data_IF_742988360766
#
_entry.id   IF_742988360766
#
_cell.length_a   1.000
_cell.length_b   1.000
_cell.length_c   1.000
_cell.angle_alpha   90.00
_cell.angle_beta   90.00
_cell.angle_gamma   90.00
#
_symmetry.space_group_name_H-M   'P 1'
#
loop_
_entity.id
_entity.type
_entity.pdbx_description
1 polymer ?
#
# COMPACT_ATOMS: atom_id res chain seq x y z
N UNK A 1 -31.28 -8.79 -56.25
CA UNK A 1 -32.53 -9.54 -55.02
C UNK A 1 -30.59 -9.89 -53.96
N UNK A 2 -29.39 -9.99 -54.60
CA UNK A 2 -28.60 -10.31 -54.17
C UNK A 2 -28.04 -8.92 -53.44
N UNK A 3 -27.96 -7.94 -53.55
CA UNK A 3 -27.51 -6.31 -53.13
C UNK A 3 -28.23 -5.89 -51.72
N UNK A 4 -29.62 -6.64 -51.76
CA UNK A 4 -30.68 -6.68 -50.38
C UNK A 4 -29.75 -7.66 -48.93
N UNK A 5 -29.60 -8.79 -49.61
CA UNK A 5 -29.26 -9.69 -48.47
C UNK A 5 -27.80 -9.21 -48.01
N UNK A 6 -26.77 -8.63 -48.97
CA UNK A 6 -25.75 -8.28 -48.54
C UNK A 6 -25.67 -7.44 -47.43
N UNK A 7 -26.51 -6.08 -48.11
CA UNK A 7 -26.94 -5.16 -46.98
C UNK A 7 -27.39 -5.59 -45.74
N UNK A 8 -27.87 -6.41 -45.44
CA UNK A 8 -28.41 -7.00 -44.18
C UNK A 8 -27.67 -7.79 -43.05
N UNK A 9 -26.67 -8.54 -43.96
CA UNK A 9 -25.76 -9.56 -43.43
C UNK A 9 -25.00 -8.51 -43.31
N UNK A 10 -24.58 -7.20 -43.37
CA UNK A 10 -23.69 -6.24 -43.22
C UNK A 10 -23.96 -5.66 -41.91
N UNK A 11 -25.25 -5.32 -42.29
CA UNK A 11 -26.11 -4.97 -40.71
C UNK A 11 -26.20 -5.77 -39.61
N UNK A 12 -26.09 -6.95 -39.84
CA UNK A 12 -26.23 -7.76 -38.33
C UNK A 12 -24.86 -7.91 -38.09
N UNK A 13 -23.42 -7.97 -39.20
CA UNK A 13 -22.29 -8.06 -38.60
C UNK A 13 -21.80 -6.67 -37.84
N UNK A 14 -22.42 -5.80 -38.58
CA UNK A 14 -22.19 -3.79 -38.03
C UNK A 14 -22.96 -4.47 -36.33
N UNK A 15 -24.29 -4.35 -36.37
CA UNK A 15 -24.65 -4.54 -34.63
C UNK A 15 -24.02 -5.60 -33.74
N UNK A 16 -23.48 -6.65 -34.74
CA UNK A 16 -22.66 -7.42 -33.91
C UNK A 16 -21.58 -7.51 -32.74
N UNK A 17 -20.53 -6.40 -34.29
CA UNK A 17 -19.66 -5.77 -33.50
C UNK A 17 -19.87 -4.81 -32.31
N UNK A 18 -20.73 -3.66 -32.55
CA UNK A 18 -21.48 -2.50 -31.61
C UNK A 18 -21.81 -3.14 -30.26
N UNK A 19 -22.50 -4.42 -30.52
CA UNK A 19 -22.62 -5.01 -29.21
C UNK A 19 -22.22 -5.48 -28.04
N UNK A 20 -20.99 -5.98 -28.93
CA UNK A 20 -19.62 -6.79 -28.34
C UNK A 20 -18.67 -5.84 -27.87
N UNK A 21 -18.27 -4.29 -28.59
CA UNK A 21 -17.57 -3.31 -27.73
C UNK A 21 -18.42 -2.75 -26.82
N UNK A 22 -19.80 -2.74 -26.86
CA UNK A 22 -20.43 -2.46 -25.14
C UNK A 22 -20.53 -3.38 -24.35
N UNK A 23 -20.46 -4.53 -24.24
CA UNK A 23 -20.30 -6.02 -23.66
C UNK A 23 -18.83 -6.16 -23.40
N UNK A 24 -17.93 -6.24 -24.37
CA UNK A 24 -16.56 -6.22 -23.83
C UNK A 24 -15.53 -6.05 -23.18
N UNK A 25 -14.48 -6.58 -22.76
CA UNK A 25 -13.51 -5.92 -21.81
C UNK A 25 -13.66 -4.38 -21.91
N UNK A 26 -14.15 -3.92 -21.38
CA UNK A 26 -14.39 -2.11 -21.84
C UNK A 26 -15.35 -1.84 -21.21
N UNK A 27 -16.73 -2.38 -21.09
CA UNK A 27 -17.76 -2.27 -20.32
C UNK A 27 -17.65 -0.94 -19.31
N UNK A 28 -18.61 -0.35 -18.83
CA UNK A 28 -18.47 0.43 -17.80
C UNK A 28 -18.44 -0.31 -16.56
N UNK A 29 -19.69 -1.61 -16.80
CA UNK A 29 -19.64 -2.16 -15.57
C UNK A 29 -18.42 -2.67 -15.10
N UNK A 30 -17.60 -3.28 -15.84
CA UNK A 30 -16.26 -3.84 -15.47
C UNK A 30 -15.31 -2.95 -14.80
N UNK A 31 -15.04 -1.92 -15.22
CA UNK A 31 -14.69 -0.23 -14.60
C UNK A 31 -15.55 0.39 -13.76
N UNK A 32 -16.59 0.19 -13.20
CA UNK A 32 -16.85 0.56 -12.07
C UNK A 32 -16.70 -0.55 -10.79
N UNK A 33 -17.03 -1.99 -11.57
CA UNK A 33 -16.44 -3.10 -10.16
C UNK A 33 -14.80 -2.78 -10.03
N UNK A 34 -14.43 -2.71 -10.61
CA UNK A 34 -12.50 -2.59 -10.60
C UNK A 34 -12.57 -1.90 -9.43
N UNK A 35 -12.90 -0.54 -10.29
CA UNK A 35 -13.12 0.94 -9.20
C UNK A 35 -13.40 0.59 -7.86
N UNK A 36 -14.48 0.11 -7.79
CA UNK A 36 -14.95 -0.24 -6.53
C UNK A 36 -14.27 -1.13 -5.73
N UNK A 37 -13.60 -2.35 -6.10
CA UNK A 37 -12.73 -2.99 -5.70
C UNK A 37 -11.41 -1.86 -4.93
N UNK A 38 -10.81 -0.71 -5.57
CA UNK A 38 -9.82 -0.23 -5.26
C UNK A 38 -10.34 0.76 -4.04
N UNK A 39 -11.17 1.16 -4.27
CA UNK A 39 -11.70 2.10 -3.34
C UNK A 39 -11.69 0.85 -2.19
N UNK A 40 -12.09 -0.12 -1.79
CA UNK A 40 -12.33 -0.95 -0.62
C UNK A 40 -11.01 -0.88 -0.28
N UNK A 41 -9.91 -1.71 -1.21
CA UNK A 41 -8.60 -1.75 -1.19
C UNK A 41 -7.84 -0.63 -0.20
N UNK A 42 -8.45 0.44 -0.95
CA UNK A 42 -7.45 1.50 -0.32
C UNK A 42 -7.85 2.01 1.06
N UNK A 43 -9.20 1.54 1.14
CA UNK A 43 -9.96 1.94 2.48
C UNK A 43 -9.28 1.31 3.48
N UNK A 44 -8.86 -0.47 3.58
CA UNK A 44 -8.68 -1.32 4.05
C UNK A 44 -7.44 -0.62 4.54
N UNK A 45 -6.36 -0.65 3.38
CA UNK A 45 -4.83 -0.44 3.19
C UNK A 45 -4.90 1.04 4.80
N UNK A 46 -5.37 1.85 3.92
CA UNK A 46 -5.67 3.73 5.35
C UNK A 46 -5.45 2.79 6.64
N UNK A 47 -6.43 2.18 7.07
CA UNK A 47 -6.36 1.32 8.05
C UNK A 47 -5.70 0.76 8.52
N UNK A 48 -4.85 -0.05 7.86
CA UNK A 48 -3.24 -0.66 8.57
C UNK A 48 -2.45 -0.02 8.64
N UNK A 49 -2.00 1.29 8.02
CA UNK A 49 -1.06 2.17 8.05
C UNK A 49 -1.25 3.04 8.82
N UNK A 50 -2.64 3.48 9.37
CA UNK A 50 -2.49 4.09 10.36
C UNK A 50 -2.24 3.41 11.86
N UNK A 51 -2.98 2.26 12.09
CA UNK A 51 -2.04 1.29 13.28
C UNK A 51 -0.65 0.95 13.10
N UNK A 52 -0.12 0.71 11.75
CA UNK A 52 1.50 0.76 11.68
C UNK A 52 2.42 1.95 11.98
N UNK A 53 1.66 3.08 12.05
CA UNK A 53 2.08 4.11 11.99
C UNK A 53 2.26 4.81 13.77
N UNK A 54 1.02 4.15 14.30
CA UNK A 54 0.90 3.88 15.95
C UNK A 54 2.08 3.12 16.75
N UNK A 55 2.08 1.89 15.98
CA UNK A 55 3.67 1.01 16.48
C UNK A 55 4.36 1.23 16.16
N UNK A 56 4.89 1.94 15.14
CA UNK A 56 6.26 2.39 14.75
C UNK A 56 6.82 3.52 15.57
N UNK A 57 5.66 4.48 16.31
CA UNK A 57 6.05 5.23 17.13
C UNK A 57 6.13 4.82 18.13
N UNK A 58 5.48 4.04 19.07
CA UNK A 58 5.44 2.78 19.82
C UNK A 58 6.51 2.11 20.32
N UNK A 59 7.65 1.73 19.18
CA UNK A 59 8.77 1.07 19.18
C UNK A 59 10.15 1.97 19.14
N UNK A 60 9.42 3.39 18.28
CA UNK A 60 10.43 4.47 18.85
C UNK A 60 11.02 5.04 20.25
N UNK A 61 9.54 5.11 21.04
CA UNK A 61 9.64 5.20 22.40
C UNK A 61 10.00 4.28 23.09
N UNK A 62 9.75 3.11 22.51
CA UNK A 62 10.12 1.96 23.75
C UNK A 62 12.03 2.28 23.35
N UNK A 63 12.71 2.15 22.37
CA UNK A 63 13.71 2.24 21.66
C UNK A 63 15.01 3.27 22.64
N UNK A 64 14.13 4.91 22.77
CA UNK A 64 14.84 6.19 22.96
C UNK A 64 14.96 6.28 24.55
N UNK A 65 13.80 5.09 24.98
CA UNK A 65 13.62 5.31 26.52
C UNK A 65 14.47 4.00 27.24
N UNK A 66 14.60 2.74 26.61
CA UNK A 66 16.38 1.71 26.93
C UNK A 66 17.01 2.78 26.62
N UNK A 67 17.47 3.74 25.01
CA UNK A 67 18.89 4.39 25.38
C UNK A 67 18.75 5.02 26.33
N UNK A 68 18.01 5.62 26.64
CA UNK A 68 18.05 6.65 28.06
C UNK A 68 18.60 5.69 29.14
N UNK A 69 18.17 4.68 29.58
CA UNK A 69 18.47 3.52 30.57
C UNK A 69 19.93 3.58 30.31
N UNK A 70 20.30 2.97 29.64
CA UNK A 70 21.65 2.07 29.24
C UNK A 70 22.53 3.86 29.25
N UNK A 71 22.28 4.78 29.16
CA UNK A 71 22.95 6.05 29.76
C UNK A 71 23.13 6.48 31.14
N UNK A 72 21.92 6.23 31.83
CA UNK A 72 21.58 6.19 33.22
C UNK A 72 22.91 5.08 33.70
N UNK A 73 22.89 4.20 33.63
CA UNK A 73 23.35 2.62 34.22
C UNK A 73 25.08 3.14 33.67
N UNK A 74 25.67 3.46 32.55
CA UNK A 74 26.65 3.49 32.47
C UNK A 74 27.30 4.91 32.83
N UNK A 75 26.19 6.03 33.41
CA UNK A 75 26.87 7.21 33.54
C UNK A 75 26.99 7.49 35.48
N UNK A 76 25.53 6.34 35.97
CA UNK A 76 25.75 6.43 37.54
C UNK A 76 26.15 5.01 38.07
N UNK A 77 25.66 3.80 37.04
CA UNK A 77 26.61 2.42 37.76
C UNK A 77 28.04 2.54 37.15
N UNK A 78 28.45 2.85 36.51
CA UNK A 78 29.75 2.45 35.44
C UNK A 78 29.33 0.89 34.65
N UNK A 79 28.30 0.65 34.85
CA UNK A 79 28.04 -0.69 33.83
C UNK A 79 28.32 -0.50 32.36
N UNK A 80 29.32 -1.64 31.60
CA UNK A 80 29.44 -1.44 30.29
C UNK A 80 28.95 -3.19 29.91
N UNK A 81 28.86 -3.53 28.49
CA UNK A 81 28.56 -4.23 27.82
C UNK A 81 29.73 -5.54 28.14
N UNK A 82 29.57 -6.88 27.89
CA UNK A 82 30.79 -7.64 27.96
C UNK A 82 31.49 -7.51 26.68
N UNK A 83 32.60 -7.29 26.38
CA UNK A 83 33.71 -6.64 25.61
C UNK A 83 33.55 -5.41 24.95
N UNK A 84 32.84 -4.62 25.55
CA UNK A 84 32.65 -3.11 25.16
C UNK A 84 33.81 -2.07 25.70
N UNK A 85 34.76 -1.46 25.29
CA UNK A 85 35.44 -0.56 25.86
C UNK A 85 34.89 0.83 25.59
N UNK A 86 34.31 1.59 27.06
CA UNK A 86 33.67 2.82 27.00
C UNK A 86 35.14 4.11 27.15
N UNK A 87 35.15 4.89 26.48
CA UNK A 87 35.70 5.99 25.98
C UNK A 87 35.15 7.37 27.00
N UNK A 88 35.27 7.95 27.47
CA UNK A 88 35.46 9.31 28.13
C UNK A 88 36.21 10.47 27.84
N UNK A 89 35.66 11.06 26.80
CA UNK A 89 36.48 12.12 26.38
C UNK A 89 35.95 13.96 26.72
N UNK A 90 36.50 14.02 28.01
CA UNK A 90 36.30 15.75 28.98
C UNK A 90 37.40 15.89 28.02
N UNK A 91 36.71 17.23 27.28
CA UNK A 91 37.63 18.35 27.08
C UNK A 91 37.93 19.30 28.04
N UNK A 92 39.10 19.65 28.53
CA UNK A 92 39.70 20.32 29.38
C UNK A 92 39.57 22.05 28.99
#
# INVERSE_FOLDING_TARGET
MVNRVVCVTLLVLLTAIHAQLWLGNGSMAYVHELQQQIKDQYAANALEKSENDRLQSEVNDLKDGLSTVEEKARYELGMVKPNEIYIQVSRR
#
